data_IF_884177971351
#
_entry.id   IF_884177971351
#
_cell.length_a   1.000
_cell.length_b   1.000
_cell.length_c   1.000
_cell.angle_alpha   90.00
_cell.angle_beta   90.00
_cell.angle_gamma   90.00
#
_symmetry.space_group_name_H-M   'P 1'
#
loop_
_entity.id
_entity.type
_entity.pdbx_description
1 polymer ?
#
# COMPACT_ATOMS: atom_id res chain seq x y z
N UNK A 1 -23.62 10.32 27.90
CA UNK A 1 -23.54 8.76 27.42
C UNK A 1 -23.58 8.99 25.95
N UNK A 2 -22.90 9.52 24.83
CA UNK A 2 -22.94 9.91 23.64
C UNK A 2 -23.25 8.51 22.31
N UNK A 3 -24.19 8.79 21.87
CA UNK A 3 -24.37 7.19 21.04
C UNK A 3 -23.49 6.91 20.39
N UNK A 4 -22.40 6.12 20.53
CA UNK A 4 -21.16 6.04 19.69
C UNK A 4 -22.08 5.05 18.00
N UNK A 5 -22.10 6.27 17.33
CA UNK A 5 -22.71 5.77 15.98
C UNK A 5 -22.33 4.32 15.50
N UNK A 6 -23.34 3.64 15.31
CA UNK A 6 -22.52 2.39 14.71
C UNK A 6 -22.66 2.33 12.87
N UNK A 7 -21.98 3.19 12.61
CA UNK A 7 -21.71 2.98 11.04
C UNK A 7 -21.51 1.80 11.17
N UNK A 8 -22.45 0.66 10.49
CA UNK A 8 -22.57 -0.51 9.69
C UNK A 8 -20.91 -0.24 9.41
N UNK A 9 -20.64 -1.44 9.20
CA UNK A 9 -19.66 -2.04 8.16
C UNK A 9 -20.16 -2.57 7.44
N UNK A 10 -20.31 -1.95 6.16
CA UNK A 10 -20.87 -2.18 5.05
C UNK A 10 -19.14 -3.61 4.53
N UNK A 11 -20.12 -4.49 4.55
CA UNK A 11 -18.74 -5.55 3.81
C UNK A 11 -17.94 -4.95 2.80
N UNK A 12 -16.71 -4.81 2.45
CA UNK A 12 -15.84 -3.94 1.20
C UNK A 12 -16.20 -4.66 0.50
N UNK A 13 -16.55 -4.45 -0.93
CA UNK A 13 -16.86 -4.95 -2.02
C UNK A 13 -15.43 -5.34 -2.49
N UNK A 14 -15.54 -6.67 -2.62
CA UNK A 14 -14.15 -6.94 -3.22
C UNK A 14 -14.21 -6.35 -4.19
N UNK A 15 -12.96 -5.58 -5.00
CA UNK A 15 -12.89 -4.83 -6.23
C UNK A 15 -11.55 -5.38 -6.70
N UNK A 16 -11.16 -6.70 -5.91
CA UNK A 16 -9.85 -6.87 -6.63
C UNK A 16 -8.32 -5.91 -5.64
N UNK A 17 -7.49 -5.84 -6.73
CA UNK A 17 -6.24 -4.65 -6.49
C UNK A 17 -6.78 -3.42 -6.55
N UNK A 18 -7.17 -3.04 -5.23
CA UNK A 18 -7.39 -1.67 -5.10
C UNK A 18 -5.88 -1.11 -4.34
N UNK A 19 -5.80 0.52 -4.55
CA UNK A 19 -5.21 1.04 -3.45
C UNK A 19 -5.53 1.03 -2.35
N UNK A 20 -4.74 0.52 -1.31
CA UNK A 20 -4.68 0.35 0.28
C UNK A 20 -3.55 0.81 1.04
N UNK A 21 -3.60 1.35 2.47
CA UNK A 21 -2.38 1.62 3.47
C UNK A 21 -2.20 0.52 3.99
N UNK A 22 -0.84 0.04 3.85
CA UNK A 22 -0.20 -0.97 4.48
C UNK A 22 1.21 -0.86 5.52
N UNK A 23 1.12 -1.94 6.47
CA UNK A 23 2.04 -1.88 7.39
C UNK A 23 2.36 -3.46 7.77
N UNK A 24 3.63 -3.22 6.77
CA UNK A 24 4.46 -4.37 6.87
C UNK A 24 5.26 -5.09 7.85
N UNK A 25 5.78 -3.88 8.71
CA UNK A 25 6.66 -3.92 9.57
C UNK A 25 6.29 -3.68 11.19
N UNK A 26 5.46 -4.00 12.09
CA UNK A 26 4.93 -3.61 12.81
C UNK A 26 4.93 -4.58 14.11
N UNK A 27 5.37 -4.32 15.40
CA UNK A 27 5.58 -5.21 16.53
C UNK A 27 3.88 -4.43 17.41
N UNK A 28 4.22 -5.74 18.65
CA UNK A 28 2.96 -5.75 19.16
C UNK A 28 3.30 -6.07 20.65
N UNK A 29 2.43 -5.62 21.69
CA UNK A 29 3.09 -5.92 23.23
C UNK A 29 3.30 -7.58 23.51
N UNK A 30 3.91 -8.51 22.73
CA UNK A 30 4.20 -9.11 22.52
C UNK A 30 5.40 -9.42 21.94
N UNK A 31 6.22 -8.43 21.55
CA UNK A 31 7.63 -8.40 21.20
C UNK A 31 8.69 -7.58 22.59
N UNK A 32 9.65 -8.45 22.65
CA UNK A 32 10.08 -8.45 24.18
C UNK A 32 10.81 -6.65 24.20
N UNK A 33 10.91 -5.99 23.65
CA UNK A 33 11.18 -4.60 23.36
C UNK A 33 10.17 -3.64 23.40
N UNK A 34 9.17 -3.91 23.02
CA UNK A 34 7.87 -3.23 23.15
C UNK A 34 7.34 -1.97 24.42
N UNK A 35 7.19 -1.50 24.49
CA UNK A 35 7.60 -0.25 25.39
C UNK A 35 5.85 -0.36 26.26
N UNK A 36 4.77 -0.51 25.34
CA UNK A 36 3.38 -0.55 26.22
C UNK A 36 2.71 -1.66 26.15
N UNK A 37 3.26 -2.56 27.49
CA UNK A 37 2.17 -4.10 27.41
C UNK A 37 1.08 -3.61 28.12
N UNK A 38 0.27 -2.79 28.25
CA UNK A 38 -1.11 -2.73 29.42
C UNK A 38 -1.69 -3.50 28.61
N UNK A 39 -3.05 -4.25 29.60
CA UNK A 39 -4.04 -5.12 29.01
C UNK A 39 -4.76 -4.36 28.20
N UNK A 40 -4.99 -2.97 27.81
CA UNK A 40 -5.47 -1.97 26.63
C UNK A 40 -4.54 -2.53 25.34
N UNK A 41 -3.58 -2.30 25.08
CA UNK A 41 -2.28 -2.31 24.22
C UNK A 41 -2.84 -2.64 22.63
N UNK A 42 -3.28 -3.93 22.67
CA UNK A 42 -4.43 -4.47 21.27
C UNK A 42 -5.20 -3.45 20.93
N UNK A 43 -6.16 -2.99 22.15
CA UNK A 43 -7.24 -1.82 22.01
C UNK A 43 -6.76 -0.70 21.54
N UNK A 44 -5.35 -0.05 21.35
CA UNK A 44 -4.67 1.18 21.35
C UNK A 44 -4.52 0.97 19.89
N UNK A 45 -3.27 -0.24 19.71
CA UNK A 45 -3.56 -0.33 18.31
C UNK A 45 -4.14 -0.68 17.25
N UNK A 46 -5.57 -1.18 17.58
CA UNK A 46 -6.49 -1.14 16.68
C UNK A 46 -6.86 0.18 16.31
N UNK A 47 -6.99 1.13 17.02
CA UNK A 47 -7.86 2.37 17.32
C UNK A 47 -7.05 3.04 16.23
N UNK A 48 -5.56 3.02 16.80
CA UNK A 48 -5.08 4.08 16.09
C UNK A 48 -4.42 3.55 13.92
N UNK A 49 -4.71 1.80 14.14
CA UNK A 49 -4.91 1.37 12.58
C UNK A 49 -5.82 1.53 12.04
N UNK A 50 -6.79 2.22 12.70
CA UNK A 50 -8.40 2.85 12.36
C UNK A 50 -7.96 3.90 11.88
N UNK A 51 -7.46 4.72 13.15
CA UNK A 51 -7.60 6.60 12.87
C UNK A 51 -6.54 6.56 11.18
N UNK A 52 -5.83 6.06 11.05
CA UNK A 52 -4.65 6.11 10.07
C UNK A 52 -5.05 5.43 8.79
N UNK A 53 -6.41 4.67 8.94
CA UNK A 53 -6.73 4.20 7.36
C UNK A 53 -6.42 2.78 7.29
N UNK A 54 -5.48 2.31 8.18
CA UNK A 54 -4.46 0.54 7.11
C UNK A 54 -5.41 -0.69 7.39
N UNK A 55 -5.58 -1.07 6.07
CA UNK A 55 -6.13 -2.11 5.27
C UNK A 55 -5.48 -3.55 5.48
N UNK A 56 -4.39 -3.15 6.46
CA UNK A 56 -3.45 -4.63 5.83
C UNK A 56 -2.02 -4.57 6.66
N UNK A 57 -1.61 -5.59 7.72
CA UNK A 57 -0.47 -5.40 8.49
C UNK A 57 0.10 -6.66 8.75
N UNK A 58 1.68 -6.65 9.09
CA UNK A 58 2.47 -7.93 8.57
C UNK A 58 2.92 -7.43 10.67
N UNK A 59 2.65 -8.57 11.24
CA UNK A 59 3.23 -8.57 12.52
C UNK A 59 4.26 -9.70 12.46
N UNK A 60 5.37 -8.43 13.16
CA UNK A 60 6.34 -9.07 13.08
C UNK A 60 7.26 -8.88 14.26
N UNK A 61 7.00 -9.22 15.26
CA UNK A 61 7.02 -9.25 16.65
C UNK A 61 8.98 -9.77 16.60
N UNK A 62 10.00 -9.28 17.54
CA UNK A 62 11.20 -10.25 17.46
C UNK A 62 10.93 -11.67 18.01
N UNK A 63 11.82 -12.41 17.61
CA UNK A 63 11.86 -13.67 17.47
C UNK A 63 11.20 -15.07 17.96
N UNK A 64 9.44 -14.72 17.61
CA UNK A 64 8.31 -14.54 18.03
C UNK A 64 6.79 -14.18 17.22
N UNK A 65 6.45 -15.28 16.69
CA UNK A 65 5.10 -15.69 16.15
C UNK A 65 4.14 -15.90 17.40
N UNK A 66 3.68 -15.06 17.81
CA UNK A 66 2.39 -15.35 18.95
C UNK A 66 1.02 -15.41 17.98
N UNK A 67 0.66 -16.57 17.92
CA UNK A 67 -0.56 -16.66 17.98
C UNK A 67 -1.79 -16.26 18.32
N UNK A 68 -1.49 -16.23 19.64
CA UNK A 68 -3.11 -15.78 20.53
C UNK A 68 -3.48 -14.08 19.80
N UNK A 69 -2.20 -13.57 20.01
CA UNK A 69 -2.66 -12.05 19.70
C UNK A 69 -2.91 -11.95 18.10
N UNK A 70 -2.80 -12.49 17.26
CA UNK A 70 -2.65 -12.53 16.21
C UNK A 70 -4.20 -12.58 16.00
N UNK A 71 -4.41 -13.49 17.05
CA UNK A 71 -6.06 -13.82 16.65
C UNK A 71 -7.13 -13.43 17.47
N UNK A 72 -6.39 -12.45 18.28
CA UNK A 72 -7.03 -11.57 19.31
C UNK A 72 -7.24 -10.46 18.28
N UNK A 73 -6.12 -9.89 17.43
CA UNK A 73 -6.13 -8.55 16.73
C UNK A 73 -7.37 -8.90 15.43
N UNK A 74 -7.15 -10.28 15.04
CA UNK A 74 -8.36 -10.51 13.56
C UNK A 74 -9.70 -10.39 14.51
N UNK A 75 -10.02 -10.46 15.65
CA UNK A 75 -10.94 -11.14 16.40
C UNK A 75 -11.63 -9.19 16.58
N UNK A 76 -10.52 -8.20 17.14
CA UNK A 76 -11.00 -6.68 17.18
C UNK A 76 -11.38 -6.08 16.25
N UNK A 77 -10.36 -6.48 15.38
CA UNK A 77 -10.53 -5.72 13.14
C UNK A 77 -10.89 -6.84 13.03
N UNK A 78 -12.10 -7.47 12.04
CA UNK A 78 -11.79 -8.43 11.22
C UNK A 78 -11.62 -7.33 9.74
N UNK A 79 -11.94 -6.46 9.84
CA UNK A 79 -11.74 -5.41 8.44
C UNK A 79 -9.87 -5.10 8.06
N UNK A 80 -9.23 -5.21 9.12
CA UNK A 80 -8.21 -5.48 8.68
C UNK A 80 -7.17 -6.42 8.90
N UNK A 81 -6.56 -6.72 7.22
CA UNK A 81 -6.00 -8.11 7.14
C UNK A 81 -4.68 -8.07 8.33
N UNK A 82 -4.59 -9.29 8.68
CA UNK A 82 -2.66 -9.46 9.72
C UNK A 82 -2.38 -10.85 9.25
N UNK A 83 -0.88 -10.46 8.74
CA UNK A 83 -0.33 -11.40 8.28
C UNK A 83 0.55 -11.75 8.98
N UNK A 84 1.00 -13.19 9.47
CA UNK A 84 1.67 -13.16 10.36
C UNK A 84 3.00 -13.43 10.22
N UNK A 85 4.21 -12.73 11.02
CA UNK A 85 5.29 -12.73 10.29
C UNK A 85 6.24 -12.75 11.83
N UNK A 86 7.35 -12.71 11.54
CA UNK A 86 8.93 -12.64 12.37
C UNK A 86 10.24 -11.70 12.19
N UNK A 87 10.72 -10.91 12.80
CA UNK A 87 12.28 -10.07 12.92
C UNK A 87 12.38 -10.63 13.52
N UNK A 88 13.79 -10.98 13.02
CA UNK A 88 15.35 -12.08 13.19
C UNK A 88 16.32 -11.67 12.80
N UNK A 89 17.50 -11.11 13.55
CA UNK A 89 18.90 -11.27 13.37
C UNK A 89 19.55 -12.69 12.54
N UNK A 90 20.66 -11.62 11.80
CA UNK A 90 21.28 -12.78 11.08
C UNK A 90 22.71 -12.92 11.52
N UNK A 91 23.49 -13.56 11.27
CA UNK A 91 25.18 -13.60 11.76
C UNK A 91 25.93 -12.29 10.70
N UNK A 92 25.13 -11.59 9.66
CA UNK A 92 25.88 -10.93 8.84
C UNK A 92 25.59 -9.67 9.40
N UNK A 93 26.96 -9.01 8.93
CA UNK A 93 27.26 -7.29 9.22
C UNK A 93 27.76 -7.25 10.51
N UNK A 94 28.03 -6.30 10.82
CA UNK A 94 28.77 -5.89 12.02
C UNK A 94 27.73 -5.41 13.13
N UNK A 95 26.76 -5.29 13.47
CA UNK A 95 25.45 -5.65 14.10
C UNK A 95 24.52 -6.10 13.78
N UNK A 96 24.59 -7.19 12.65
CA UNK A 96 23.00 -8.45 12.99
C UNK A 96 22.61 -7.63 12.33
N UNK A 97 21.94 -7.95 10.28
CA UNK A 97 21.16 -7.54 9.29
C UNK A 97 19.91 -7.71 9.88
N UNK A 98 19.09 -7.11 10.24
CA UNK A 98 17.38 -7.42 10.53
C UNK A 98 16.95 -8.00 9.31
N UNK A 99 15.90 -9.26 9.40
CA UNK A 99 15.08 -10.01 8.22
C UNK A 99 13.76 -9.95 8.79
N UNK A 100 13.46 -10.28 7.97
CA UNK A 100 11.84 -9.93 8.60
C UNK A 100 11.11 -11.12 7.39
N UNK A 101 10.56 -11.87 8.04
CA UNK A 101 9.28 -12.62 7.36
C UNK A 101 7.68 -12.63 7.11
N UNK A 102 7.60 -12.58 6.40
CA UNK A 102 6.00 -12.40 6.30
C UNK A 102 4.99 -13.79 5.75
N UNK A 103 4.18 -14.15 6.68
CA UNK A 103 4.02 -16.07 6.03
C UNK A 103 2.92 -15.13 5.33
N UNK A 104 1.60 -16.64 4.80
CA UNK A 104 0.65 -16.32 4.47
C UNK A 104 -0.12 -16.08 5.31
N UNK A 105 -1.42 -15.14 5.40
CA UNK A 105 -2.94 -14.99 6.68
C UNK A 105 -3.55 -16.02 6.31
N UNK A 106 -3.69 -16.95 5.21
CA UNK A 106 -4.42 -18.55 5.45
C UNK A 106 -3.73 -19.65 6.13
N UNK A 107 -2.28 -19.33 6.11
CA UNK A 107 -1.43 -20.36 6.75
C UNK A 107 -2.42 -20.77 8.41
N UNK A 108 -2.12 -22.13 8.72
CA UNK A 108 -2.11 -23.24 9.95
C UNK A 108 -1.77 -22.16 11.28
N UNK A 109 -1.73 -21.32 11.76
CA UNK A 109 -1.04 -20.96 12.81
C UNK A 109 -0.43 -22.04 13.79
N UNK A 110 -1.10 -23.21 13.96
CA UNK A 110 -0.32 -23.70 15.23
C UNK A 110 1.14 -24.75 14.61
N UNK A 111 1.02 -24.94 13.33
CA UNK A 111 2.02 -25.33 12.54
C UNK A 111 2.60 -24.60 12.40
N UNK A 112 2.46 -23.31 11.81
CA UNK A 112 3.69 -22.52 11.78
C UNK A 112 4.00 -22.28 13.06
N UNK A 113 3.48 -21.87 13.82
CA UNK A 113 4.12 -21.65 15.27
C UNK A 113 5.45 -22.71 15.99
N UNK A 114 4.61 -23.78 16.02
CA UNK A 114 5.35 -24.96 16.34
C UNK A 114 6.88 -25.39 15.11
N UNK A 115 6.77 -24.52 14.08
CA UNK A 115 7.88 -24.95 12.90
C UNK A 115 9.06 -23.83 13.53
N UNK A 116 8.19 -22.45 13.58
CA UNK A 116 9.12 -21.89 14.04
C UNK A 116 10.11 -21.79 15.51
N UNK A 117 9.17 -22.47 16.68
CA UNK A 117 9.47 -23.25 17.85
C UNK A 117 10.62 -23.37 17.59
N UNK A 118 10.51 -24.82 16.65
CA UNK A 118 11.36 -25.64 16.35
C UNK A 118 12.65 -25.43 15.74
N UNK A 119 13.25 -24.18 14.87
CA UNK A 119 13.93 -23.50 14.22
C UNK A 119 14.30 -22.20 15.11
N UNK A 120 13.44 -21.94 15.89
CA UNK A 120 14.30 -20.87 17.35
C UNK A 120 15.18 -22.07 18.13
N UNK A 121 14.63 -23.09 18.55
CA UNK A 121 15.70 -23.88 19.36
C UNK A 121 16.80 -24.50 18.61
N UNK A 122 16.80 -25.26 17.11
CA UNK A 122 17.86 -25.76 16.77
C UNK A 122 18.52 -24.95 15.69
N UNK A 123 18.44 -23.34 15.56
CA UNK A 123 19.39 -23.05 14.67
C UNK A 123 19.49 -21.63 15.41
N UNK A 124 19.06 -21.14 16.05
CA UNK A 124 19.72 -19.89 17.29
C UNK A 124 21.27 -20.03 16.96
N UNK A 125 21.73 -18.90 17.22
CA UNK A 125 23.00 -19.05 18.39
C UNK A 125 22.36 -19.63 19.79
N UNK A 126 23.39 -20.19 20.74
CA UNK A 126 22.92 -20.47 22.33
C UNK A 126 23.31 -18.72 22.62
N UNK A 127 21.93 -18.08 23.13
CA UNK A 127 22.11 -17.02 23.79
C UNK A 127 20.82 -16.73 24.98
N UNK A 128 21.76 -16.41 25.90
CA UNK A 128 20.88 -16.49 27.35
C UNK A 128 20.02 -15.02 27.58
N UNK A 129 19.84 -13.76 26.24
CA UNK A 129 19.35 -13.16 25.84
C UNK A 129 18.65 -12.61 24.34
N UNK A 130 17.55 -11.97 24.73
CA UNK A 130 17.34 -11.57 23.43
C UNK A 130 17.79 -10.59 22.91
N UNK A 131 18.61 -10.05 23.62
CA UNK A 131 19.57 -8.81 23.13
C UNK A 131 21.02 -9.38 22.53
N UNK A 132 20.99 -10.89 22.12
CA UNK A 132 22.40 -11.44 21.89
C UNK A 132 21.76 -12.82 20.64
N UNK A 133 20.63 -13.22 20.77
CA UNK A 133 20.06 -14.31 19.83
C UNK A 133 20.39 -14.00 18.13
N UNK A 134 20.99 -14.57 17.31
CA UNK A 134 21.04 -14.32 16.13
C UNK A 134 21.07 -15.98 15.46
N UNK A 135 20.81 -16.22 14.07
CA UNK A 135 20.94 -16.85 12.87
C UNK A 135 21.73 -16.91 11.91
N UNK A 136 22.24 -17.93 11.67
CA UNK A 136 22.54 -18.22 10.33
C UNK A 136 21.60 -17.41 9.08
N UNK A 137 22.02 -16.52 8.14
CA UNK A 137 21.42 -16.25 7.27
C UNK A 137 20.87 -17.36 6.06
N UNK A 138 21.69 -18.45 5.90
CA UNK A 138 21.20 -19.19 5.11
C UNK A 138 19.73 -20.31 5.86
N UNK A 139 20.08 -20.44 7.04
CA UNK A 139 18.73 -20.93 7.72
C UNK A 139 17.84 -20.65 7.79
N UNK A 140 17.95 -19.05 7.91
CA UNK A 140 16.55 -18.32 7.37
C UNK A 140 15.92 -18.08 6.46
N UNK A 141 16.77 -18.01 5.59
CA UNK A 141 16.38 -18.49 3.76
C UNK A 141 15.72 -19.65 3.68
N UNK A 142 16.46 -20.94 4.24
CA UNK A 142 16.21 -22.06 4.18
C UNK A 142 14.62 -22.18 4.69
N UNK A 143 13.85 -21.96 6.08
CA UNK A 143 12.99 -22.05 7.01
C UNK A 143 12.29 -21.19 6.18
N UNK A 144 12.61 -19.89 5.35
CA UNK A 144 11.33 -19.02 4.67
C UNK A 144 10.90 -19.71 3.27
N UNK A 145 11.51 -20.21 2.89
CA UNK A 145 11.77 -21.01 1.29
C UNK A 145 10.30 -22.09 1.77
N UNK A 146 10.87 -23.16 2.58
CA UNK A 146 9.93 -24.18 3.20
C UNK A 146 8.50 -23.58 3.22
N UNK A 147 8.61 -22.25 3.50
CA UNK A 147 7.27 -21.79 4.13
C UNK A 147 6.13 -20.87 3.08
N UNK A 148 7.05 -20.49 1.94
CA UNK A 148 6.28 -19.95 0.86
C UNK A 148 6.42 -18.53 1.72
N UNK A 149 7.33 -17.72 2.63
CA UNK A 149 7.35 -16.74 3.04
C UNK A 149 8.18 -15.40 2.37
N UNK A 150 7.57 -14.04 2.64
CA UNK A 150 7.98 -13.54 1.65
C UNK A 150 9.27 -12.94 2.39
N UNK A 151 10.57 -12.49 2.40
CA UNK A 151 11.81 -11.87 2.87
C UNK A 151 11.93 -10.76 2.80
N UNK A 152 12.05 -9.34 3.76
CA UNK A 152 12.10 -8.13 3.86
C UNK A 152 13.37 -7.96 4.48
N UNK A 153 14.24 -7.35 4.41
CA UNK A 153 15.70 -6.99 4.98
C UNK A 153 15.40 -5.39 4.77
N UNK A 154 15.93 -4.92 6.09
CA UNK A 154 16.59 -3.10 6.27
C UNK A 154 17.57 -3.15 5.01
N UNK A 155 17.49 -1.78 4.84
CA UNK A 155 18.24 -1.20 3.53
C UNK A 155 17.85 0.31 3.65
N UNK A 156 18.90 0.96 2.83
CA UNK A 156 19.24 2.63 3.18
C UNK A 156 20.09 2.56 4.17
N UNK A 157 19.13 3.78 4.64
CA UNK A 157 19.65 4.62 6.19
C UNK A 157 18.65 3.75 7.71
N UNK A 158 18.53 2.29 7.23
CA UNK A 158 17.46 2.30 7.92
C UNK A 158 18.33 1.66 8.92
N UNK A 159 18.24 1.25 10.53
CA UNK A 159 19.36 0.89 11.43
C UNK A 159 18.84 -0.63 10.84
N UNK A 160 20.36 -1.12 11.62
CA UNK A 160 20.94 -3.01 11.21
C UNK A 160 20.64 -2.86 9.94
N UNK A 161 20.61 -2.44 8.75
CA UNK A 161 20.28 -2.60 7.26
C UNK A 161 21.62 -3.02 6.87
N UNK A 162 21.30 -3.30 5.50
CA UNK A 162 22.16 -4.15 4.33
C UNK A 162 23.23 -2.63 4.45
N UNK A 163 22.89 -1.71 4.13
CA UNK A 163 23.92 -0.66 3.71
C UNK A 163 24.68 0.22 5.06
N UNK A 164 24.08 0.03 5.80
CA UNK A 164 25.02 0.21 7.41
C UNK A 164 26.09 -0.46 6.93
N UNK A 165 25.88 -1.29 6.59
CA UNK A 165 26.79 -2.97 7.36
C UNK A 165 27.68 -3.05 6.11
N UNK A 166 27.40 -2.88 4.59
CA UNK A 166 28.23 -3.04 3.63
C UNK A 166 28.12 -2.29 2.78
N UNK A 167 29.00 -0.94 2.91
CA UNK A 167 29.88 -0.07 1.68
C UNK A 167 29.34 -0.51 0.33
N UNK A 168 29.13 0.06 -0.25
CA UNK A 168 28.79 -0.19 -1.75
C UNK A 168 30.36 -0.01 -2.78
N UNK A 169 31.63 0.66 -2.05
CA UNK A 169 32.72 0.72 -2.53
C UNK A 169 34.04 -0.37 -2.60
N UNK A 170 33.37 -0.94 -2.16
CA UNK A 170 34.38 -2.21 -2.47
C UNK A 170 33.34 -3.31 -3.04
N UNK A 171 34.34 -3.95 -4.30
CA UNK A 171 33.90 -5.20 -4.75
C UNK A 171 33.39 -6.15 -4.51
N UNK A 172 33.83 -6.54 -3.45
CA UNK A 172 33.24 -8.10 -2.57
C UNK A 172 32.26 -7.47 -1.62
N UNK A 173 31.44 -6.26 -1.40
CA UNK A 173 30.69 -5.67 -0.80
C UNK A 173 29.20 -6.29 -2.22
N UNK A 174 29.47 -5.38 -3.24
CA UNK A 174 28.62 -5.48 -4.21
C UNK A 174 28.66 -7.05 -4.57
N UNK A 175 29.35 -8.34 -4.46
CA UNK A 175 29.12 -9.42 -4.23
C UNK A 175 28.42 -9.68 -3.57
N UNK A 176 28.47 -9.54 -2.24
CA UNK A 176 27.48 -9.90 -0.68
C UNK A 176 26.40 -9.33 -1.11
N UNK A 177 25.94 -7.99 -1.80
CA UNK A 177 24.39 -7.33 -1.89
C UNK A 177 23.86 -8.69 -3.54
N UNK A 178 24.65 -8.91 -3.96
CA UNK A 178 24.32 -9.92 -4.71
C UNK A 178 23.53 -11.42 -4.24
N UNK A 179 24.32 -11.97 -3.36
CA UNK A 179 24.18 -12.82 -2.65
C UNK A 179 22.91 -12.62 -2.02
N UNK A 180 22.62 -11.55 -0.99
CA UNK A 180 21.47 -11.39 -0.54
C UNK A 180 20.24 -11.04 -1.77
N UNK A 181 20.55 -10.04 -2.71
CA UNK A 181 19.73 -9.97 -3.50
C UNK A 181 18.60 -11.49 -4.52
N UNK A 182 19.57 -12.36 -4.61
CA UNK A 182 19.39 -13.58 -5.31
C UNK A 182 18.13 -14.34 -4.18
N UNK A 183 17.94 -13.64 -2.43
CA UNK A 183 16.93 -14.19 -1.60
C UNK A 183 16.59 -13.80 -0.84
N UNK A 184 16.64 -11.91 -1.10
CA UNK A 184 15.54 -11.23 -0.47
C UNK A 184 14.34 -11.06 -1.90
N UNK A 185 12.91 -10.70 -1.20
CA UNK A 185 11.70 -10.09 -1.94
C UNK A 185 11.93 -8.81 -1.94
N UNK A 186 12.26 -8.30 -0.63
CA UNK A 186 11.77 -6.76 -0.52
C UNK A 186 13.09 -6.05 0.18
N UNK A 187 13.18 -4.77 -0.28
CA UNK A 187 13.90 -3.92 0.96
C UNK A 187 13.47 -3.05 1.11
N UNK A 188 13.18 -2.86 2.50
CA UNK A 188 12.31 -2.11 3.51
C UNK A 188 13.43 -0.87 4.10
N UNK A 189 13.25 0.75 3.37
CA UNK A 189 14.04 1.88 3.38
C UNK A 189 13.59 1.95 4.92
N UNK A 190 14.72 3.29 5.41
CA UNK A 190 14.58 3.96 6.38
C UNK A 190 13.52 5.43 6.09
N UNK A 191 14.36 5.54 4.86
CA UNK A 191 13.44 7.00 4.46
C UNK A 191 12.69 7.35 3.06
N UNK A 192 11.99 7.26 2.18
CA UNK A 192 11.48 7.80 1.35
C UNK A 192 12.59 8.16 0.07
N UNK A 193 13.47 9.28 0.57
CA UNK A 193 14.65 9.25 -0.07
C UNK A 193 15.82 8.48 -0.20
N UNK A 194 15.59 7.46 0.32
CA UNK A 194 16.68 6.14 -0.29
C UNK A 194 16.39 5.65 -1.30
N UNK A 195 15.59 5.26 -1.84
CA UNK A 195 14.65 4.70 -2.53
C UNK A 195 15.28 5.31 -4.27
N UNK A 196 15.78 7.05 -4.36
CA UNK A 196 16.31 6.90 -5.05
C UNK A 196 17.78 6.25 -5.52
N UNK A 197 18.07 6.19 -4.46
CA UNK A 197 19.72 5.87 -4.65
C UNK A 197 19.74 4.64 -4.57
N UNK A 198 18.88 3.52 -4.53
CA UNK A 198 18.54 2.34 -4.85
C UNK A 198 18.17 2.13 -6.19
N UNK A 199 17.26 3.25 -6.89
CA UNK A 199 17.02 3.04 -8.43
C UNK A 199 18.14 3.56 -9.26
N UNK A 200 19.29 4.44 -8.42
CA UNK A 200 20.17 4.69 -9.59
C UNK A 200 21.37 4.60 -9.60
N UNK A 201 21.89 3.17 -7.90
CA UNK A 201 23.06 2.94 -8.10
C UNK A 201 22.68 1.19 -7.79
N UNK A 202 21.66 0.77 -6.86
CA UNK A 202 21.86 -0.39 -6.37
C UNK A 202 21.53 -1.34 -7.74
N UNK A 203 20.07 -1.28 -7.82
CA UNK A 203 19.32 -1.73 -8.95
C UNK A 203 19.96 -2.11 -10.32
N UNK A 204 20.66 -1.00 -11.31
CA UNK A 204 21.48 -1.45 -12.35
C UNK A 204 22.51 -2.75 -11.89
N UNK A 205 22.50 -3.15 -10.86
CA UNK A 205 23.68 -3.82 -10.24
C UNK A 205 22.87 -5.51 -10.00
N UNK A 206 21.98 -5.57 -8.87
CA UNK A 206 21.25 -6.70 -8.34
C UNK A 206 20.42 -6.64 -9.26
N UNK A 207 19.50 -6.24 -10.12
CA UNK A 207 17.47 -5.83 -10.44
C UNK A 207 16.82 -5.46 -9.94
N UNK A 208 15.75 -4.70 -10.29
CA UNK A 208 14.71 -3.92 -9.63
C UNK A 208 14.14 -5.18 -8.38
N UNK A 209 13.51 -4.53 -7.38
CA UNK A 209 12.63 -5.20 -6.60
C UNK A 209 12.04 -4.05 -5.23
N UNK A 210 10.67 -4.44 -4.77
CA UNK A 210 10.30 -4.01 -3.95
C UNK A 210 10.60 -3.05 -2.97
N UNK A 211 10.37 -1.66 -3.01
CA UNK A 211 11.15 -0.72 -2.12
C UNK A 211 9.77 -0.33 -1.25
N UNK A 212 9.90 -0.15 0.12
CA UNK A 212 9.00 -0.06 1.55
C UNK A 212 9.52 0.57 1.85
N UNK A 213 8.77 1.52 2.75
CA UNK A 213 8.76 1.80 3.92
C UNK A 213 7.60 0.78 5.31
N UNK A 214 8.12 1.12 6.28
CA UNK A 214 7.16 1.04 7.42
C UNK A 214 7.34 1.31 8.46
N UNK A 215 6.23 0.98 9.44
CA UNK A 215 6.29 2.27 10.95
C UNK A 215 7.93 1.49 11.81
N UNK A 216 7.63 0.40 11.76
CA UNK A 216 8.72 -0.30 13.04
C UNK A 216 7.92 0.21 14.30
N UNK A 217 7.21 0.22 13.88
CA UNK A 217 6.20 0.67 15.95
C UNK A 217 6.62 0.14 17.03
N UNK A 218 7.21 0.49 17.85
CA UNK A 218 7.17 -0.84 19.16
C UNK A 218 6.56 -0.24 20.24
N UNK A 219 5.50 1.10 19.97
CA UNK A 219 4.26 1.81 21.33
C UNK A 219 3.58 2.17 20.31
N UNK A 220 2.65 1.35 20.09
CA UNK A 220 1.15 1.93 19.50
C UNK A 220 0.58 3.55 19.74
N UNK A 221 0.91 3.44 21.46
CA UNK A 221 0.21 4.82 21.69
C UNK A 221 1.15 6.35 21.21
N UNK A 222 2.19 5.81 20.12
CA UNK A 222 3.05 6.71 19.19
C UNK A 222 2.79 6.04 18.05
N UNK A 223 1.74 5.54 17.63
CA UNK A 223 1.31 4.90 16.06
C UNK A 223 1.34 6.17 15.16
N UNK A 224 1.79 6.17 14.15
CA UNK A 224 1.45 7.64 13.28
C UNK A 224 1.78 7.22 12.04
N UNK A 225 1.34 7.89 11.13
CA UNK A 225 1.24 7.38 9.60
C UNK A 225 2.44 8.33 8.70
N UNK A 226 3.80 8.61 9.42
CA UNK A 226 4.93 9.57 9.04
C UNK A 226 5.61 8.82 8.01
N UNK A 227 5.54 7.01 8.26
CA UNK A 227 5.84 6.05 6.82
C UNK A 227 4.47 5.69 6.89
N UNK A 228 4.10 6.00 5.22
CA UNK A 228 2.77 5.56 5.22
C UNK A 228 3.43 4.89 3.21
N UNK A 229 2.90 3.56 3.24
CA UNK A 229 2.73 2.62 2.10
C UNK A 229 1.75 2.24 1.57
N UNK A 230 1.32 2.78 0.84
CA UNK A 230 0.65 1.91 -0.57
C UNK A 230 0.59 0.99 -1.91
N UNK A 231 -0.44 -0.05 -0.95
CA UNK A 231 0.26 -1.37 -2.43
C UNK A 231 -1.51 -1.43 -2.81
N UNK A 232 -1.08 -1.35 -4.54
CA UNK A 232 -2.09 -1.57 -5.13
C UNK A 232 -1.82 -3.14 -5.16
N UNK A 233 -2.81 -3.97 -4.42
CA UNK A 233 -3.24 -5.66 -3.98
C UNK A 233 -4.77 -5.64 -3.54
N UNK A 234 -5.04 -7.08 -3.80
CA UNK A 234 -6.01 -7.72 -2.80
C UNK A 234 -5.32 -8.06 -1.49
N UNK A 235 -6.41 -8.04 -0.34
CA UNK A 235 -5.79 -8.07 0.77
C UNK A 235 -5.94 -9.48 1.29
N UNK A 236 -5.20 -10.14 0.45
CA UNK A 236 -4.59 -11.67 0.51
C UNK A 236 -3.07 -11.72 0.34
N UNK A 237 -2.07 -13.20 0.40
CA UNK A 237 -0.84 -13.28 0.57
C UNK A 237 -0.64 -13.24 -1.10
N UNK A 238 -1.45 -13.95 -1.65
CA UNK A 238 -1.12 -13.92 -3.42
C UNK A 238 -1.04 -12.26 -3.66
N UNK A 239 -1.90 -11.40 -3.38
CA UNK A 239 -2.10 -10.18 -3.41
C UNK A 239 -1.06 -9.41 -3.12
N UNK A 240 -0.58 -9.65 -2.00
CA UNK A 240 0.66 -8.95 -1.24
C UNK A 240 2.50 -9.34 -2.49
N UNK A 241 2.14 -10.77 -2.76
CA UNK A 241 3.12 -11.23 -3.63
C UNK A 241 3.30 -10.47 -5.14
N UNK A 242 2.01 -9.53 -5.37
CA UNK A 242 2.20 -9.13 -6.97
C UNK A 242 3.05 -7.67 -6.92
N UNK A 243 3.41 -6.98 -5.58
CA UNK A 243 4.21 -6.32 -5.10
C UNK A 243 5.97 -6.71 -5.80
N UNK A 244 6.07 -8.11 -5.96
CA UNK A 244 7.48 -8.62 -5.99
C UNK A 244 7.70 -9.12 -8.15
N UNK A 245 6.62 -9.00 -8.92
CA UNK A 245 6.91 -9.15 -10.24
C UNK A 245 6.30 -7.46 -10.88
N UNK A 246 5.38 -6.56 -10.06
CA UNK A 246 5.15 -5.26 -10.96
C UNK A 246 5.32 -4.12 -9.55
N UNK A 247 6.65 -3.79 -8.72
CA UNK A 247 6.64 -2.91 -7.93
C UNK A 247 6.27 -1.36 -8.45
N UNK A 248 6.95 -1.25 -9.45
CA UNK A 248 6.36 0.18 -9.52
C UNK A 248 4.73 0.72 -9.91
N UNK A 249 4.47 -0.18 -10.20
CA UNK A 249 2.89 -0.22 -10.10
C UNK A 249 1.86 -0.61 -9.56
N UNK A 250 2.78 -1.14 -8.21
CA UNK A 250 1.73 -1.55 -7.11
C UNK A 250 2.11 -0.57 -5.82
N UNK A 251 3.23 0.19 -6.02
CA UNK A 251 4.08 0.11 -4.65
C UNK A 251 3.70 1.98 -4.65
N UNK A 252 3.61 2.90 -4.07
CA UNK A 252 3.64 4.27 -3.20
C UNK A 252 3.75 4.31 -2.03
N UNK A 253 4.82 5.53 -2.04
CA UNK A 253 5.22 6.04 -0.70
C UNK A 253 4.61 7.40 -0.66
N UNK A 254 4.43 7.60 0.61
CA UNK A 254 3.75 9.67 0.93
C UNK A 254 2.56 9.20 1.54
N UNK A 255 2.28 9.77 1.74
CA UNK A 255 0.80 10.48 2.41
C UNK A 255 -0.91 10.50 1.02
N UNK A 256 0.00 10.94 -0.01
CA UNK A 256 -0.70 11.15 -0.97
C UNK A 256 -1.82 9.72 -1.72
N UNK A 257 -3.03 9.50 -2.18
CA UNK A 257 -3.30 8.39 -2.25
C UNK A 257 -3.21 8.57 -3.82
N UNK A 258 -2.48 7.28 -4.40
CA UNK A 258 -1.99 7.11 -5.66
C UNK A 258 -3.35 7.00 -7.00
N UNK A 259 -4.51 6.50 -5.89
CA UNK A 259 -5.54 6.57 -7.10
C UNK A 259 -5.72 7.84 -7.14
N UNK A 260 -5.53 8.58 -8.46
CA UNK A 260 -5.62 9.49 -9.01
C UNK A 260 -6.81 10.31 -10.33
N UNK A 261 -7.81 8.68 -10.11
CA UNK A 261 -8.87 8.75 -11.05
C UNK A 261 -10.02 9.52 -10.43
N UNK A 262 -10.32 10.93 -11.58
CA UNK A 262 -11.47 11.12 -10.81
C UNK A 262 -12.92 10.53 -11.09
N UNK A 263 -13.66 10.75 -9.89
CA UNK A 263 -15.06 9.81 -9.37
C UNK A 263 -15.87 9.99 -11.06
N UNK A 264 -15.96 10.56 -11.44
CA UNK A 264 -17.04 10.42 -12.56
C UNK A 264 -16.45 10.20 -14.12
N UNK A 265 -15.37 9.73 -13.81
CA UNK A 265 -14.71 9.13 -14.95
C UNK A 265 -14.38 7.92 -14.86
N UNK A 266 -14.60 6.77 -13.54
CA UNK A 266 -14.47 5.62 -13.02
C UNK A 266 -16.36 5.15 -12.59
N UNK A 267 -16.38 4.22 -13.84
CA UNK A 267 -17.89 3.28 -13.92
C UNK A 267 -17.53 2.34 -12.50
N UNK A 268 -18.54 2.98 -11.56
CA UNK A 268 -18.59 1.95 -10.22
C UNK A 268 -18.65 0.41 -10.34
N UNK A 269 -20.08 0.16 -10.56
CA UNK A 269 -20.61 -0.93 -10.89
C UNK A 269 -21.71 -0.69 -12.32
N UNK A 270 -22.35 -2.15 -12.80
CA UNK A 270 -23.36 -2.19 -13.73
C UNK A 270 -24.05 -2.86 -13.04
N UNK A 271 -25.58 -2.56 -12.64
CA UNK A 271 -26.43 -3.34 -12.45
C UNK A 271 -27.35 -3.75 -13.64
N UNK A 272 -27.46 -5.32 -13.61
CA UNK A 272 -28.25 -6.23 -14.19
C UNK A 272 -29.00 -6.74 -13.53
N UNK A 273 -30.30 -6.53 -14.28
CA UNK A 273 -31.49 -7.53 -13.55
C UNK A 273 -31.72 -7.39 -12.09
N UNK A 274 -31.58 -6.08 -11.31
CA UNK A 274 -31.21 -5.80 -10.02
C UNK A 274 -30.28 -6.52 -9.30
N UNK A 275 -28.84 -6.90 -10.08
CA UNK A 275 -27.75 -7.33 -9.29
C UNK A 275 -26.64 -6.26 -9.76
N UNK A 276 -26.22 -6.08 -9.03
CA UNK A 276 -24.74 -5.33 -8.86
C UNK A 276 -23.26 -5.83 -9.25
N UNK A 277 -22.49 -5.30 -10.54
CA UNK A 277 -21.69 -6.23 -11.04
C UNK A 277 -20.66 -4.86 -10.78
N UNK A 278 -19.55 -4.89 -9.41
CA UNK A 278 -18.90 -4.11 -9.07
C UNK A 278 -17.67 -4.18 -9.96
N UNK A 279 -17.08 -3.08 -10.14
CA UNK A 279 -15.68 -2.62 -10.89
C UNK A 279 -14.39 -2.36 -10.19
N UNK A 280 -13.57 -2.85 -10.47
CA UNK A 280 -11.69 -1.79 -10.19
C UNK A 280 -12.20 -0.55 -11.38
N UNK A 281 -11.02 0.45 -10.46
CA UNK A 281 -10.96 1.30 -11.34
C UNK A 281 -9.73 1.25 -12.36
N UNK A 282 -9.05 0.43 -12.09
CA UNK A 282 -8.10 -0.28 -13.44
C UNK A 282 -8.40 -1.36 -14.03
N UNK A 283 -8.42 -2.50 -14.51
CA UNK A 283 -8.41 -3.39 -15.23
C UNK A 283 -9.18 -4.25 -14.85
N UNK A 284 -10.53 -4.81 -15.64
CA UNK A 284 -11.60 -5.39 -15.24
C UNK A 284 -11.37 -6.39 -16.59
N UNK A 285 -11.35 -7.91 -16.15
CA UNK A 285 -11.17 -9.01 -17.20
C UNK A 285 -12.76 -9.66 -17.05
N UNK A 286 -13.41 -10.00 -18.25
CA UNK A 286 -14.69 -10.32 -18.38
C UNK A 286 -14.07 -12.09 -18.94
N UNK A 287 -14.30 -13.23 -18.33
CA UNK A 287 -13.91 -14.25 -18.40
C UNK A 287 -15.28 -15.22 -18.59
N UNK A 288 -15.14 -16.24 -19.35
CA UNK A 288 -16.38 -17.33 -19.70
C UNK A 288 -16.13 -17.96 -21.04
N UNK A 289 -17.33 -18.56 -20.84
CA UNK A 289 -17.51 -19.77 -21.99
C UNK A 289 -17.75 -18.87 -23.54
N UNK A 290 -18.23 -19.56 -24.63
CA UNK A 290 -18.90 -18.95 -25.86
C UNK A 290 -20.39 -18.56 -24.87
N UNK A 291 -21.01 -17.76 -25.83
CA UNK A 291 -22.48 -17.50 -25.61
C UNK A 291 -22.76 -17.37 -24.36
N UNK A 292 -21.84 -16.92 -23.40
CA UNK A 292 -22.39 -16.87 -21.87
C UNK A 292 -22.76 -14.98 -21.77
N UNK A 293 -22.31 -13.85 -22.39
CA UNK A 293 -22.49 -12.91 -22.44
C UNK A 293 -22.07 -11.92 -22.53
N UNK A 294 -20.84 -12.02 -22.37
CA UNK A 294 -19.29 -10.92 -22.21
C UNK A 294 -19.69 -10.02 -23.12
N UNK A 295 -19.74 -10.32 -24.42
CA UNK A 295 -19.60 -9.16 -25.23
C UNK A 295 -21.09 -8.01 -25.16
N UNK A 296 -22.51 -9.21 -24.79
CA UNK A 296 -23.67 -8.33 -24.59
C UNK A 296 -23.59 -7.22 -23.52
N UNK A 297 -22.35 -8.04 -22.66
CA UNK A 297 -22.39 -6.62 -21.33
C UNK A 297 -21.60 -5.44 -21.71
N UNK A 298 -20.65 -5.69 -22.41
CA UNK A 298 -19.32 -4.67 -23.15
C UNK A 298 -20.43 -4.02 -23.93
N UNK A 299 -21.30 -4.46 -24.60
CA UNK A 299 -22.01 -3.70 -25.74
C UNK A 299 -23.25 -3.04 -24.91
N UNK A 300 -23.84 -3.40 -24.04
CA UNK A 300 -24.95 -2.94 -23.58
C UNK A 300 -24.47 -1.59 -22.53
N UNK A 301 -23.25 -1.55 -22.22
CA UNK A 301 -22.38 -0.49 -21.04
C UNK A 301 -21.95 0.80 -22.27
N UNK A 302 -21.80 -0.01 -23.64
CA UNK A 302 -20.96 0.99 -24.58
C UNK A 302 -22.67 1.95 -25.03
N UNK A 303 -23.60 1.05 -25.39
CA UNK A 303 -24.81 1.91 -25.48
C UNK A 303 -25.40 2.66 -24.64
N UNK A 304 -25.56 1.98 -23.63
CA UNK A 304 -26.02 2.74 -22.19
C UNK A 304 -25.34 4.17 -22.16
N UNK A 305 -24.07 4.45 -22.96
CA UNK A 305 -23.57 5.85 -23.02
C UNK A 305 -23.39 6.44 -23.98
N UNK A 306 -24.49 6.53 -24.59
CA UNK A 306 -24.99 6.89 -26.12
C UNK A 306 -23.88 6.48 -27.19
N UNK A 307 -22.89 5.87 -26.94
CA UNK A 307 -21.99 5.82 -28.17
C UNK A 307 -22.40 4.73 -29.58
N UNK A 308 -21.78 5.92 -30.26
CA UNK A 308 -22.14 5.92 -31.98
C UNK A 308 -21.66 4.71 -32.55
N UNK A 309 -20.49 4.00 -31.81
CA UNK A 309 -19.97 2.53 -32.39
C UNK A 309 -21.00 1.35 -31.75
N UNK A 310 -21.52 1.61 -31.63
CA UNK A 310 -22.35 0.33 -31.15
C UNK A 310 -23.05 0.42 -32.50
N UNK A 311 -23.47 -0.77 -33.35
CA UNK A 311 -24.59 -1.26 -33.62
C UNK A 311 -25.09 -1.97 -33.42
N UNK A 312 -26.93 -1.63 -33.22
CA UNK A 312 -27.44 -2.26 -32.52
C UNK A 312 -28.24 -3.34 -33.31
N UNK A 313 -28.40 -2.82 -34.53
CA UNK A 313 -28.89 -4.45 -35.42
C UNK A 313 -27.71 -5.41 -35.78
N UNK A 314 -26.59 -5.41 -35.84
CA UNK A 314 -25.51 -6.48 -35.69
C UNK A 314 -24.92 -7.02 -34.23
N UNK A 315 -25.31 -6.31 -33.10
CA UNK A 315 -24.15 -6.78 -31.62
C UNK A 315 -25.31 -6.83 -31.28
N UNK A 316 -24.87 -7.68 -30.13
CA UNK A 316 -26.01 -8.34 -28.77
C UNK A 316 -25.97 -7.12 -27.47
N UNK A 317 -27.22 -6.88 -27.49
CA UNK A 317 -27.25 -5.97 -25.79
C UNK A 317 -28.20 -7.12 -25.12
N UNK A 318 -28.51 -5.77 -24.04
CA UNK A 318 -29.76 -6.57 -23.22
C UNK A 318 -30.52 -5.43 -23.14
N UNK A 319 -31.88 -6.52 -23.00
CA UNK A 319 -32.96 -5.50 -22.95
C UNK A 319 -33.13 -4.24 -22.43
N UNK A 320 -33.51 -3.07 -22.58
CA UNK A 320 -33.53 -1.99 -22.35
C UNK A 320 -34.57 -1.31 -21.42
N UNK A 321 -33.94 -1.04 -20.01
CA UNK A 321 -34.27 -0.83 -18.77
C UNK A 321 -33.40 -2.18 -17.90
N UNK A 322 -33.11 -3.46 -18.74
CA UNK A 322 -32.26 -4.18 -17.63
C UNK A 322 -31.29 -3.96 -16.81
N UNK A 323 -30.52 -2.93 -17.46
CA UNK A 323 -29.12 -2.56 -16.71
C UNK A 323 -29.07 -1.18 -17.01
N UNK A 324 -27.95 -0.78 -15.55
CA UNK A 324 -27.69 0.67 -15.21
C UNK A 324 -26.20 0.62 -15.15
N UNK A 325 -25.90 1.98 -15.49
CA UNK A 325 -24.28 2.05 -15.40
C UNK A 325 -24.16 3.37 -14.20
N UNK A 326 -23.77 2.73 -13.23
CA UNK A 326 -23.06 3.89 -12.22
C UNK A 326 -21.83 4.46 -12.06
N UNK A 327 -21.67 5.52 -12.24
CA UNK A 327 -20.27 6.05 -11.85
C UNK A 327 -19.94 5.84 -10.47
N UNK A 328 -18.61 5.87 -10.24
CA UNK A 328 -17.60 6.20 -8.82
C UNK A 328 -18.57 7.45 -7.99
N UNK A 329 -19.14 8.72 -8.73
CA UNK A 329 -19.24 9.48 -7.89
C UNK A 329 -21.28 9.65 -7.53
N UNK A 330 -21.79 8.43 -7.85
CA UNK A 330 -22.61 7.87 -7.50
C UNK A 330 -24.20 8.28 -8.50
N UNK A 331 -23.42 8.99 -9.54
CA UNK A 331 -24.40 9.47 -11.03
C UNK A 331 -24.87 8.26 -11.89
N UNK A 332 -25.67 8.18 -12.39
CA UNK A 332 -26.28 7.47 -13.64
C UNK A 332 -26.42 8.59 -14.82
N UNK A 333 -24.69 8.76 -15.21
CA UNK A 333 -24.74 10.16 -16.63
C UNK A 333 -24.57 9.35 -17.86
N UNK A 334 -25.50 9.01 -18.77
CA UNK A 334 -25.66 8.60 -20.05
C UNK A 334 -24.78 9.77 -21.04
N UNK A 335 -24.55 10.99 -20.85
CA UNK A 335 -23.81 11.63 -21.45
C UNK A 335 -22.33 11.87 -21.51
N UNK A 336 -21.55 10.84 -20.64
CA UNK A 336 -20.02 10.42 -20.49
C UNK A 336 -19.95 9.32 -21.43
N UNK A 337 -18.39 9.86 -21.63
CA UNK A 337 -18.03 9.51 -22.87
C UNK A 337 -17.39 7.87 -22.83
N UNK A 338 -17.39 7.02 -23.16
CA UNK A 338 -17.00 5.80 -22.90
C UNK A 338 -16.21 5.21 -24.24
N UNK A 339 -14.80 4.81 -24.47
CA UNK A 339 -14.32 4.51 -25.65
C UNK A 339 -14.46 2.84 -25.49
N UNK A 340 -15.24 2.41 -26.99
CA UNK A 340 -15.43 1.21 -26.80
C UNK A 340 -15.07 0.81 -28.14
N UNK A 341 -14.28 -0.76 -28.07
CA UNK A 341 -13.48 -0.85 -28.88
C UNK A 341 -14.15 -2.34 -29.45
N UNK A 342 -15.01 -2.67 -30.63
CA UNK A 342 -15.22 -3.50 -31.00
C UNK A 342 -14.07 -4.67 -31.67
N UNK A 343 -14.83 -6.00 -31.19
CA UNK A 343 -13.82 -7.02 -31.92
C UNK A 343 -13.42 -6.67 -33.21
N UNK A 344 -14.59 -6.19 -34.19
CA UNK A 344 -14.35 -6.00 -35.75
C UNK A 344 -12.95 -4.81 -35.50
N UNK A 345 -12.74 -3.75 -35.19
CA UNK A 345 -11.98 -3.01 -35.04
C UNK A 345 -10.51 -3.45 -34.73
N UNK A 346 -10.43 -4.07 -34.14
CA UNK A 346 -9.09 -4.54 -33.95
C UNK A 346 -8.71 -5.30 -35.00
N UNK A 347 -9.27 -5.89 -36.08
CA UNK A 347 -8.85 -6.77 -37.07
C UNK A 347 -8.61 -5.62 -38.38
N UNK A 348 -9.60 -4.14 -38.19
CA UNK A 348 -9.65 -3.20 -38.86
C UNK A 348 -8.33 -2.56 -38.93
N UNK A 349 -7.69 -2.72 -37.93
CA UNK A 349 -6.15 -1.74 -37.26
C UNK A 349 -5.33 -2.50 -37.90
N UNK A 350 -5.31 -4.16 -37.85
CA UNK A 350 -4.30 -4.57 -38.04
C UNK A 350 -3.94 -4.48 -39.93
N UNK A 351 -4.92 -4.11 -40.41
CA UNK A 351 -4.73 -4.11 -42.05
C UNK A 351 -4.63 -2.78 -42.42
N UNK A 352 -4.82 -2.01 -41.71
CA UNK A 352 -5.01 -0.12 -41.58
C UNK A 352 -4.04 0.45 -40.53
N UNK A 353 -2.93 0.78 -41.47
CA UNK A 353 -2.02 1.64 -40.88
C UNK A 353 -2.51 2.98 -40.27
N UNK A 354 -3.30 3.66 -41.29
CA UNK A 354 -3.54 5.11 -40.99
C UNK A 354 -4.85 5.00 -39.67
N UNK A 355 -5.38 3.93 -39.76
CA UNK A 355 -6.31 3.57 -38.16
C UNK A 355 -6.04 3.51 -37.43
N UNK A 356 -4.54 2.91 -37.29
CA UNK A 356 -3.69 2.64 -36.13
C UNK A 356 -3.02 3.56 -35.54
N UNK A 357 -2.19 4.17 -36.70
CA UNK A 357 -1.79 6.10 -36.18
C UNK A 357 -2.65 6.92 -35.51
N UNK A 358 -4.06 6.79 -35.83
CA UNK A 358 -4.89 7.27 -35.54
C UNK A 358 -5.08 7.14 -34.14
N UNK A 359 -5.24 6.17 -33.38
CA UNK A 359 -5.45 5.53 -32.69
C UNK A 359 -4.34 5.62 -31.61
N UNK A 360 -3.15 5.40 -31.80
CA UNK A 360 -1.80 5.93 -30.99
C UNK A 360 -1.65 7.41 -31.16
N UNK A 361 -1.84 8.35 -31.65
CA UNK A 361 -2.32 9.90 -31.43
C UNK A 361 -3.40 10.01 -30.56
N UNK A 362 -3.98 9.43 -30.36
CA UNK A 362 -5.51 9.41 -29.83
C UNK A 362 -4.64 8.90 -28.36
N UNK A 363 -4.30 8.17 -28.13
CA UNK A 363 -4.08 7.67 -27.06
C UNK A 363 -2.46 8.08 -26.56
N UNK A 364 -1.98 8.64 -27.00
CA UNK A 364 -0.53 9.82 -26.41
C UNK A 364 -0.97 11.51 -26.04
N UNK A 365 -2.55 11.55 -26.92
CA UNK A 365 -2.68 13.02 -26.73
C UNK A 365 -3.20 12.91 -25.01
N UNK A 366 -4.40 11.87 -24.88
CA UNK A 366 -4.67 11.84 -23.56
C UNK A 366 -3.84 11.80 -22.50
N UNK A 367 -3.06 10.73 -22.47
CA UNK A 367 -2.13 10.50 -21.75
C UNK A 367 -1.03 12.23 -21.12
N UNK A 368 -0.89 12.81 -22.54
CA UNK A 368 -0.21 14.06 -22.28
C UNK A 368 -0.98 14.94 -21.41
N UNK A 369 -2.43 15.23 -21.51
CA UNK A 369 -3.45 15.94 -20.79
C UNK A 369 -3.22 15.69 -19.34
N UNK A 370 -3.63 13.82 -19.47
CA UNK A 370 -3.81 13.98 -17.93
C UNK A 370 -2.16 13.84 -17.15
N UNK A 371 -1.11 13.74 -17.63
CA UNK A 371 0.35 14.40 -17.39
C UNK A 371 0.35 15.88 -17.04
N UNK A 372 -0.56 16.92 -17.27
CA UNK A 372 -0.90 18.72 -17.20
C UNK A 372 -1.94 18.57 -15.87
N UNK A 373 -2.35 17.75 -16.02
CA UNK A 373 -3.46 17.75 -14.82
C UNK A 373 -2.93 17.31 -13.93
N UNK A 374 -1.88 16.07 -13.37
CA UNK A 374 -1.44 15.79 -12.55
C UNK A 374 -0.45 16.81 -11.98
N UNK A 375 0.00 17.29 -12.55
CA UNK A 375 1.38 18.59 -12.70
C UNK A 375 0.72 19.61 -11.87
N UNK A 376 -0.38 20.33 -12.48
CA UNK A 376 -1.62 21.05 -11.94
C UNK A 376 -1.74 20.96 -10.74
N UNK A 377 -2.39 19.49 -10.38
CA UNK A 377 -2.97 19.04 -8.75
C UNK A 377 -1.90 19.23 -8.10
N UNK A 378 -0.63 18.97 -8.33
CA UNK A 378 0.62 18.79 -7.45
C UNK A 378 1.11 20.30 -7.30
N UNK A 379 0.69 21.40 -8.12
CA UNK A 379 1.30 22.75 -8.14
C UNK A 379 0.00 23.65 -7.04
N UNK A 380 -1.02 22.75 -6.84
CA UNK A 380 -1.96 23.33 -5.86
C UNK A 380 -1.65 22.87 -5.17
N UNK A 381 -1.22 21.56 -4.61
CA UNK A 381 -1.18 20.99 -2.99
C UNK A 381 -0.43 21.74 -2.26
N UNK A 382 1.30 21.69 -3.84
CA UNK A 382 2.33 22.74 -3.13
C UNK A 382 1.70 24.09 -2.76
N UNK A 383 1.12 25.13 -3.27
CA UNK A 383 0.67 26.27 -2.94
C UNK A 383 -0.34 26.37 -1.50
N UNK A 384 -1.27 25.47 -1.70
CA UNK A 384 -1.74 25.03 -0.59
C UNK A 384 -0.97 24.78 0.75
N UNK A 385 0.18 24.03 0.70
CA UNK A 385 1.22 24.15 1.69
C UNK A 385 1.76 25.26 2.12
N UNK A 386 2.31 26.02 1.17
CA UNK A 386 3.01 26.75 1.44
C UNK A 386 1.92 28.02 2.16
N UNK A 387 0.29 28.12 1.76
CA UNK A 387 -0.67 28.89 2.26
C UNK A 387 -0.37 28.75 3.59
N UNK A 388 -0.38 27.14 4.38
CA UNK A 388 -0.55 26.48 5.29
C UNK A 388 0.43 26.80 6.24
N UNK A 389 1.45 26.90 5.89
CA UNK A 389 3.44 27.26 6.23
C UNK A 389 3.09 28.71 6.71
N UNK A 390 2.52 29.60 5.50
CA UNK A 390 2.73 31.16 6.23
C UNK A 390 1.60 31.63 6.96
N UNK A 391 0.57 30.85 7.10
CA UNK A 391 -0.39 31.03 8.54
C UNK A 391 -0.23 30.95 9.51
N UNK A 392 0.46 30.00 9.39
CA UNK A 392 1.21 29.48 10.63
C UNK A 392 2.24 30.08 10.86
N UNK A 393 2.95 30.50 10.41
CA UNK A 393 4.21 31.85 10.88
C UNK A 393 3.55 32.94 11.52
N UNK A 394 2.42 33.74 10.22
CA UNK A 394 2.06 35.01 10.68
C UNK A 394 0.71 34.41 11.97
N UNK A 395 0.60 33.47 12.40
CA UNK A 395 -0.69 33.84 13.71
C UNK A 395 0.72 33.20 14.92
N UNK A 396 2.14 33.06 14.54
CA UNK A 396 2.78 32.67 15.22
C UNK A 396 3.28 33.92 15.81
N UNK A 397 3.59 35.02 15.27
CA UNK A 397 4.42 36.29 14.79
C UNK A 397 3.08 37.09 15.61
N UNK A 398 1.92 37.00 15.35
CA UNK A 398 0.62 37.97 16.02
C UNK A 398 0.77 37.19 17.90
N UNK A 399 1.02 36.28 18.14
CA UNK A 399 1.16 35.84 19.31
C UNK A 399 2.20 36.42 19.84
N UNK A 400 3.54 36.34 19.27
CA UNK A 400 3.95 36.93 19.86
C UNK A 400 3.95 38.20 20.54
N UNK A 401 3.54 39.58 19.09
CA UNK A 401 3.15 40.38 19.48
C UNK A 401 2.36 40.78 20.25
N UNK A 402 1.19 40.10 20.83
CA UNK A 402 -0.05 40.39 21.35
C UNK A 402 0.84 39.94 23.13
N UNK A 403 2.17 38.62 23.24
CA UNK A 403 2.51 39.14 24.30
C UNK A 403 3.52 40.01 24.43
N UNK A 404 3.62 40.52 23.65
CA UNK A 404 4.58 42.05 23.55
C UNK A 404 3.66 43.32 23.90
N UNK A 405 2.59 43.61 24.22
CA UNK A 405 1.82 44.15 24.78
C UNK A 405 1.71 44.16 25.82
N UNK A 406 2.42 45.27 26.17
CA UNK A 406 2.06 46.02 27.98
C UNK A 406 0.83 46.49 27.91
N UNK A 407 0.46 46.05 29.41
CA UNK A 407 -0.55 45.96 29.75
C UNK A 407 -0.65 47.43 30.05
N UNK A 408 -1.52 48.32 29.77
CA UNK A 408 -2.28 49.76 30.04
C UNK A 408 -1.63 50.56 31.59
N UNK A 409 -1.84 49.41 32.19
CA UNK A 409 -1.53 50.01 33.47
C UNK A 409 0.33 50.10 33.91
N UNK A 410 1.04 49.37 33.40
CA UNK A 410 2.29 49.19 33.53
C UNK A 410 3.27 50.68 32.55
N UNK A 411 2.53 50.97 31.93
CA UNK A 411 2.87 52.32 30.84
C UNK A 411 3.03 53.71 32.12
N UNK A 412 1.63 53.29 32.91
CA UNK A 412 1.10 54.83 33.92
C UNK A 412 2.28 54.85 35.10
N UNK A 413 2.42 53.44 35.53
CA UNK A 413 3.25 53.32 36.31
C UNK A 413 5.31 53.59 36.55
N UNK A 414 5.87 53.72 35.13
CA UNK A 414 6.78 54.13 34.50
C UNK A 414 6.91 55.25 34.13
N UNK A 415 5.88 56.21 33.87
CA UNK A 415 5.68 57.67 33.79
C UNK A 415 5.55 58.11 35.03
N UNK A 416 5.68 57.61 36.52
CA UNK A 416 5.57 58.05 37.72
C UNK A 416 6.98 57.96 38.48
N UNK A 417 8.03 57.23 37.84
CA UNK A 417 9.30 57.11 38.54
C UNK A 417 9.99 58.67 37.20
#
# INVERSE_FOLDING_TARGET
MEEVDEKKFQEEVNRGSVWRKWDLHLHTASSYDYKYKGPDADDILISKLREHEISAVAITDHFLIDKNRICNLKKLAPEIQFFPGVELRTDKGSSNIHVILIFSNEMDLNNLCSDFDYFKRHNSTASESDDTIFWDYKEIVKFAKKRNAIISVHAGSKSSGLDDKISNSLPHNQAIKRDYSDTVDIFEMGKEKDCEGYKTHVFPVIGEKPLIISSDNHDARNYDDSKCLWIKADLTFEGLKQILYEPRERISLGHNNPDSKLKYMVIDYVELYGEKIYLNNGLNSIIGGRSTGKSTLLNSIAKFQKNSNVNTDKQNIFEEGSYRVIWADGEEDESREVEFIPQEYMISLSSDRDKLNKLIEKIIRKKQMDSAEVNYRNKIADISKQIHVGLTDYFSIVDELSSLMVPEGSLEAAKKI
#
